data_IF_148659339799
#
_entry.id   IF_148659339799
#
_cell.length_a   1.000
_cell.length_b   1.000
_cell.length_c   1.000
_cell.angle_alpha   90.00
_cell.angle_beta   90.00
_cell.angle_gamma   90.00
#
_symmetry.space_group_name_H-M   'P 1'
#
loop_
_entity.id
_entity.type
_entity.pdbx_description
1 polymer ?
#
# COMPACT_ATOMS: atom_id res chain seq x y z
N UNK A 1 21.93 -3.34 11.31
CA UNK A 1 20.63 -2.72 12.24
C UNK A 1 19.83 -3.18 12.29
N UNK A 2 19.52 -3.11 14.09
CA UNK A 2 17.89 -4.33 14.70
C UNK A 2 16.99 -2.60 13.95
N UNK A 3 15.76 -3.25 13.64
CA UNK A 3 14.71 -2.43 13.10
C UNK A 3 14.41 -1.57 13.96
N UNK A 4 14.65 -1.19 14.87
CA UNK A 4 13.97 -0.49 15.95
C UNK A 4 14.97 1.23 16.49
N UNK A 5 16.36 0.47 16.04
CA UNK A 5 17.17 1.88 15.74
C UNK A 5 16.58 2.83 14.37
N UNK A 6 16.29 2.00 13.53
CA UNK A 6 16.05 2.30 12.16
C UNK A 6 14.53 3.15 12.13
N UNK A 7 13.70 2.77 13.24
CA UNK A 7 12.47 3.49 13.36
C UNK A 7 12.52 4.41 14.03
N UNK A 8 13.54 4.83 15.01
CA UNK A 8 13.57 6.35 15.54
C UNK A 8 15.08 6.85 15.11
N UNK A 9 15.07 6.39 13.61
CA UNK A 9 16.22 7.50 12.57
C UNK A 9 15.50 8.87 12.39
N UNK A 10 16.05 10.11 11.87
CA UNK A 10 15.27 10.93 11.27
C UNK A 10 14.77 10.46 10.08
N UNK A 11 13.74 11.11 9.10
CA UNK A 11 12.78 10.36 8.66
C UNK A 11 13.53 10.44 7.29
N UNK A 12 14.68 11.08 7.03
CA UNK A 12 14.84 11.22 6.04
C UNK A 12 16.04 10.32 5.75
N UNK A 13 16.55 9.23 6.52
CA UNK A 13 17.13 8.18 6.91
C UNK A 13 16.04 7.06 6.74
N UNK A 14 15.00 6.99 7.25
CA UNK A 14 14.30 6.13 7.50
C UNK A 14 13.71 6.27 5.68
N UNK A 15 13.22 7.16 5.29
CA UNK A 15 13.25 7.62 3.64
C UNK A 15 14.16 6.31 2.85
N UNK A 16 15.22 6.89 2.79
CA UNK A 16 16.55 6.28 1.95
C UNK A 16 16.45 4.39 2.37
N UNK A 17 15.95 4.18 4.19
CA UNK A 17 15.97 2.64 4.19
C UNK A 17 14.83 2.03 3.57
N UNK A 18 13.48 2.41 3.73
CA UNK A 18 12.02 2.13 2.73
C UNK A 18 12.28 1.72 0.95
N UNK A 19 13.48 2.86 0.69
CA UNK A 19 13.28 2.99 -0.97
C UNK A 19 14.79 2.04 -1.35
N UNK A 20 15.29 1.40 -0.21
CA UNK A 20 16.60 0.39 -0.63
C UNK A 20 15.65 -0.61 -0.44
N UNK A 21 15.12 -1.10 0.32
CA UNK A 21 14.55 -2.05 0.76
C UNK A 21 13.25 -2.41 -0.20
N UNK A 22 12.81 -1.42 -0.28
CA UNK A 22 11.19 -1.68 -1.74
C UNK A 22 12.03 -1.99 -3.53
N UNK A 23 13.37 -1.25 -3.41
CA UNK A 23 14.41 -1.39 -5.19
C UNK A 23 14.63 -2.57 -5.04
N UNK A 24 14.77 -3.48 -3.68
CA UNK A 24 15.36 -5.02 -3.71
C UNK A 24 14.15 -5.75 -4.08
N UNK A 25 13.26 -5.30 -4.00
CA UNK A 25 11.89 -6.15 -4.54
C UNK A 25 11.63 -6.44 -6.40
N UNK A 26 12.53 -6.87 -6.84
CA UNK A 26 12.15 -7.17 -8.25
C UNK A 26 10.88 -6.88 -8.85
N UNK A 27 9.91 -7.95 -8.50
CA UNK A 27 8.50 -7.81 -8.84
C UNK A 27 7.88 -6.47 -8.59
N UNK A 28 8.18 -5.98 -6.93
CA UNK A 28 7.49 -4.74 -7.12
C UNK A 28 8.14 -3.18 -7.92
N UNK A 29 9.04 -3.67 -8.05
CA UNK A 29 10.18 -2.77 -9.28
C UNK A 29 9.92 -2.85 -10.68
N UNK A 30 9.49 -4.13 -11.07
CA UNK A 30 8.12 -4.17 -12.36
C UNK A 30 6.85 -3.83 -12.56
N UNK A 31 6.65 -4.13 -11.32
CA UNK A 31 5.14 -3.51 -11.32
C UNK A 31 5.15 -1.96 -11.81
N UNK A 32 6.07 -0.63 -10.67
CA UNK A 32 6.07 0.01 -10.48
C UNK A 32 6.25 1.11 -11.76
N UNK A 33 7.28 0.13 -12.70
CA UNK A 33 7.85 0.55 -14.21
C UNK A 33 6.10 0.37 -14.73
N UNK A 34 5.80 -1.44 -14.77
CA UNK A 34 4.49 -1.45 -15.86
C UNK A 34 3.87 -0.09 -15.62
N UNK A 35 3.24 0.23 -13.97
CA UNK A 35 2.33 1.79 -14.11
C UNK A 35 3.02 2.71 -14.56
N UNK A 36 3.86 2.99 -14.47
CA UNK A 36 4.94 4.37 -14.66
C UNK A 36 4.19 4.75 -16.39
N UNK A 37 4.29 3.99 -17.30
CA UNK A 37 4.16 3.77 -18.59
C UNK A 37 2.57 3.54 -18.97
N UNK A 38 2.19 3.39 -17.99
CA UNK A 38 0.25 3.19 -18.09
C UNK A 38 0.11 4.86 -17.94
N UNK A 39 0.60 5.84 -17.70
CA UNK A 39 0.28 7.14 -17.36
C UNK A 39 -1.19 7.37 -16.89
N UNK A 40 -1.35 6.52 -15.70
CA UNK A 40 -2.67 6.83 -14.75
C UNK A 40 -2.36 7.94 -13.93
N UNK A 41 -3.31 9.39 -13.78
CA UNK A 41 -3.24 10.14 -13.24
C UNK A 41 -3.14 9.72 -11.81
N UNK A 42 -2.08 10.49 -10.94
CA UNK A 42 -2.23 10.90 -9.90
C UNK A 42 -2.03 9.23 -9.15
N UNK A 43 -1.11 8.15 -9.71
CA UNK A 43 -1.01 6.91 -9.18
C UNK A 43 0.15 6.46 -8.38
N UNK A 44 -0.93 5.67 -7.64
CA UNK A 44 0.48 4.74 -6.37
C UNK A 44 0.38 3.61 -6.61
N UNK A 45 1.62 2.65 -5.93
CA UNK A 45 1.03 1.38 -5.29
C UNK A 45 0.98 1.60 -3.82
N UNK A 46 -0.15 0.89 -3.17
CA UNK A 46 -0.35 1.18 -2.08
C UNK A 46 -0.85 0.07 -1.34
N UNK A 47 -1.75 0.26 -0.12
CA UNK A 47 -2.27 -1.15 0.27
C UNK A 47 -1.73 -1.93 1.42
N UNK A 48 -1.36 -3.41 1.09
CA UNK A 48 -0.41 -4.52 1.70
C UNK A 48 0.93 -4.76 1.28
N UNK A 49 1.15 -4.46 -0.12
CA UNK A 49 2.39 -5.12 -0.70
C UNK A 49 3.69 -4.05 -0.43
N UNK A 50 3.67 -2.93 0.16
CA UNK A 50 4.38 -1.91 0.78
C UNK A 50 4.63 -2.50 2.36
N UNK A 51 4.00 -2.41 3.18
CA UNK A 51 4.35 -3.01 4.47
C UNK A 51 5.08 -4.66 4.28
N UNK A 52 4.47 -5.68 3.81
CA UNK A 52 4.51 -6.62 3.24
C UNK A 52 5.78 -6.99 2.61
N UNK A 53 6.34 -5.85 1.91
CA UNK A 53 7.84 -6.33 1.49
C UNK A 53 8.34 -5.53 2.60
N UNK A 54 8.36 -4.15 3.18
CA UNK A 54 9.62 -4.45 4.23
C UNK A 54 9.39 -4.71 5.55
N UNK A 55 7.99 -5.93 6.10
CA UNK A 55 7.93 -6.83 6.72
C UNK A 55 8.84 -7.78 6.10
N UNK A 56 8.73 -8.24 4.94
CA UNK A 56 9.61 -9.83 4.65
C UNK A 56 10.97 -9.46 4.55
N UNK A 57 11.64 -7.90 4.56
CA UNK A 57 12.79 -8.06 4.77
C UNK A 57 13.66 -8.29 6.07
N UNK A 58 12.91 -7.55 6.86
CA UNK A 58 13.09 -7.85 8.50
C UNK A 58 12.65 -8.86 9.14
N UNK A 59 12.11 -9.70 8.51
CA UNK A 59 11.74 -11.69 8.78
C UNK A 59 13.00 -11.94 8.22
N UNK A 60 13.84 -11.73 6.85
CA UNK A 60 14.48 -12.63 6.19
C UNK A 60 13.76 -13.61 5.52
N UNK A 61 12.55 -13.26 4.74
CA UNK A 61 11.41 -14.21 4.12
C UNK A 61 11.68 -13.78 2.29
N UNK A 62 11.00 -14.20 1.91
CA UNK A 62 10.74 -13.67 0.21
C UNK A 62 10.87 -12.88 -0.21
N UNK A 63 10.75 -11.73 -0.87
CA UNK A 63 10.43 -10.76 -0.71
C UNK A 63 8.85 -10.53 -1.44
N UNK A 64 8.46 -11.27 -1.74
CA UNK A 64 7.49 -11.61 -2.10
C UNK A 64 6.35 -12.68 -1.11
N UNK A 65 6.85 -12.98 0.10
CA UNK A 65 5.76 -13.67 1.10
C UNK A 65 4.81 -13.24 1.38
N UNK A 66 3.98 -13.80 1.21
CA UNK A 66 2.20 -13.50 1.53
C UNK A 66 1.80 -12.45 0.63
N UNK A 67 2.28 -11.87 -0.35
CA UNK A 67 2.46 -10.96 -0.65
C UNK A 67 1.37 -11.17 -1.89
N UNK A 68 0.07 -10.99 -1.74
CA UNK A 68 -1.37 -11.70 -2.92
C UNK A 68 -1.78 -10.68 -3.91
N UNK A 69 -1.57 -9.27 -3.75
CA UNK A 69 -2.29 -8.38 -4.85
C UNK A 69 -1.14 -7.06 -4.64
N UNK A 70 -1.13 -6.51 -5.89
CA UNK A 70 -0.82 -5.15 -5.94
C UNK A 70 -2.14 -4.08 -5.85
N UNK A 71 -2.02 -2.96 -4.95
CA UNK A 71 -2.98 -2.76 -5.15
C UNK A 71 -2.03 -1.08 -5.52
N UNK A 72 -3.11 -1.11 -6.82
CA UNK A 72 -2.70 0.17 -7.80
C UNK A 72 -3.88 1.05 -8.02
N UNK A 73 -3.31 2.19 -7.28
CA UNK A 73 -4.48 3.12 -6.84
C UNK A 73 -4.74 4.82 -7.52
N UNK A 74 -5.30 5.45 -8.28
CA UNK A 74 -5.35 6.11 -8.60
C UNK A 74 -6.43 7.07 -8.88
N UNK A 75 -6.68 8.17 -8.89
CA UNK A 75 -7.57 9.54 -9.39
C UNK A 75 -7.84 9.94 -10.08
N UNK A 76 -9.29 9.61 -10.64
CA UNK A 76 -9.54 10.25 -11.93
C UNK A 76 -11.49 10.71 -11.54
N UNK A 77 -11.87 11.86 -11.08
CA UNK A 77 -13.13 12.10 -11.27
C UNK A 77 -14.08 12.60 -12.21
N UNK A 78 -13.14 12.43 -13.50
CA UNK A 78 -14.03 12.70 -14.74
C UNK A 78 -14.52 11.57 -14.87
N UNK A 79 -14.13 9.71 -14.65
CA UNK A 79 -14.89 8.55 -15.01
C UNK A 79 -15.17 7.94 -13.85
N UNK A 80 -16.19 8.05 -12.93
CA UNK A 80 -16.00 6.88 -12.06
C UNK A 80 -16.77 5.68 -12.78
N UNK A 81 -16.43 5.05 -13.83
CA UNK A 81 -17.53 3.50 -13.88
C UNK A 81 -16.25 3.03 -13.44
N UNK A 82 -16.51 1.61 -13.24
CA UNK A 82 -16.05 0.16 -12.87
C UNK A 82 -15.63 0.20 -13.95
N UNK A 83 -16.24 0.11 -15.19
CA UNK A 83 -15.47 -0.56 -16.76
C UNK A 83 -14.41 -0.54 -16.94
N UNK A 84 -13.86 1.09 -16.61
CA UNK A 84 -11.89 1.56 -16.88
C UNK A 84 -11.65 1.12 -15.61
N UNK A 85 -11.61 0.79 -14.84
CA UNK A 85 -10.74 -0.27 -13.88
C UNK A 85 -10.63 -1.49 -14.45
N UNK A 86 -11.78 -2.14 -14.46
CA UNK A 86 -11.70 -3.54 -15.23
C UNK A 86 -10.49 -3.32 -16.61
N UNK A 87 -10.85 -2.69 -16.98
CA UNK A 87 -10.06 -2.17 -18.49
C UNK A 87 -8.81 -1.97 -18.25
N UNK A 88 -8.11 -1.49 -17.43
CA UNK A 88 -6.77 -0.96 -16.69
C UNK A 88 -6.18 -2.23 -16.22
N UNK A 89 -7.27 -2.63 -15.26
CA UNK A 89 -6.80 -3.88 -14.45
C UNK A 89 -6.38 -4.79 -15.66
N UNK A 90 -6.82 -5.35 -16.64
CA UNK A 90 -6.75 -6.38 -17.72
C UNK A 90 -5.47 -5.99 -19.09
N UNK A 91 -5.56 -4.98 -18.90
CA UNK A 91 -4.39 -4.40 -19.78
C UNK A 91 -3.05 -4.46 -19.07
N UNK A 92 -2.92 -4.26 -17.84
CA UNK A 92 -1.81 -4.09 -17.05
C UNK A 92 -1.32 -5.62 -16.84
N UNK A 93 -2.67 -6.41 -16.54
CA UNK A 93 -2.52 -8.11 -16.40
C UNK A 93 -1.87 -8.78 -17.50
N UNK A 94 -2.28 -8.59 -18.37
CA UNK A 94 -1.83 -8.91 -19.82
C UNK A 94 -0.61 -8.35 -20.56
N UNK A 95 0.23 -7.03 -19.64
CA UNK A 95 1.48 -6.57 -19.94
C UNK A 95 2.54 -7.66 -19.40
N UNK A 96 2.02 -8.07 -18.15
CA UNK A 96 3.12 -9.06 -17.05
C UNK A 96 1.89 -10.01 -16.65
N UNK A 97 1.64 -11.07 -17.95
CA UNK A 97 1.10 -12.21 -17.47
C UNK A 97 1.82 -13.41 -16.43
N UNK A 98 2.94 -13.23 -15.99
CA UNK A 98 3.80 -14.31 -14.95
C UNK A 98 3.95 -12.95 -13.56
N UNK A 99 3.36 -12.02 -13.26
CA UNK A 99 3.36 -11.82 -12.25
C UNK A 99 2.92 -12.57 -10.90
N UNK A 100 3.45 -12.87 -10.11
CA UNK A 100 2.98 -13.70 -8.87
C UNK A 100 1.90 -13.21 -8.41
N UNK A 101 1.62 -12.21 -8.35
CA UNK A 101 0.12 -11.60 -7.34
C UNK A 101 -0.61 -10.86 -8.28
N UNK A 102 -1.87 -10.47 -7.78
CA UNK A 102 -3.25 -10.20 -8.53
C UNK A 102 -2.75 -8.47 -8.93
N UNK A 103 -2.59 -8.18 -9.62
CA UNK A 103 -2.64 -6.62 -10.29
C UNK A 103 -4.44 -5.96 -9.93
N UNK A 104 -4.40 -4.85 -8.90
CA UNK A 104 -5.63 -4.59 -8.01
C UNK A 104 -5.84 -3.53 -8.49
N UNK A 105 -6.37 -2.82 -9.51
CA UNK A 105 -6.72 -1.24 -9.92
C UNK A 105 -8.18 -0.77 -8.99
N UNK A 106 -7.73 0.50 -8.44
CA UNK A 106 -8.90 0.94 -7.73
C UNK A 106 -8.60 2.24 -8.26
N UNK A 107 -9.50 3.01 -8.88
CA UNK A 107 -9.90 4.79 -8.82
C UNK A 107 -10.51 4.83 -7.57
N UNK A 108 -9.35 5.95 -6.62
CA UNK A 108 -9.77 6.29 -5.33
C UNK A 108 -11.03 7.58 -5.47
N UNK A 109 -11.50 7.83 -6.62
CA UNK A 109 -12.55 8.92 -6.87
C UNK A 109 -13.74 8.17 -6.45
N UNK A 110 -13.88 6.71 -6.55
CA UNK A 110 -14.89 6.24 -6.42
C UNK A 110 -14.91 5.11 -4.70
N UNK A 111 -14.63 5.49 -4.76
CA UNK A 111 -13.91 4.51 -3.20
C UNK A 111 -15.60 4.70 -2.53
N UNK A 112 -15.99 5.98 -2.51
CA UNK A 112 -16.96 6.46 -1.32
C UNK A 112 -18.53 5.71 -1.94
N UNK A 113 -18.45 5.11 -3.44
CA UNK A 113 -19.71 4.55 -3.97
C UNK A 113 -19.80 2.66 -3.59
N UNK A 114 -18.48 2.51 -2.97
CA UNK A 114 -19.13 1.12 -2.44
C UNK A 114 -18.22 0.52 -1.05
N UNK A 115 -17.39 1.90 -0.58
CA UNK A 115 -16.83 0.98 0.91
C UNK A 115 -17.59 1.27 1.88
N UNK A 116 -19.18 1.44 1.54
CA UNK A 116 -19.64 1.37 3.45
C UNK A 116 -20.25 -0.18 2.74
N UNK A 117 -20.50 -0.86 1.67
CA UNK A 117 -20.87 -1.73 1.14
C UNK A 117 -20.12 -2.79 1.97
N UNK A 118 -18.96 -2.97 1.65
CA UNK A 118 -17.62 -3.54 1.89
C UNK A 118 -17.20 -3.49 3.41
N UNK A 119 -17.01 -2.46 4.30
CA UNK A 119 -16.60 -2.24 5.20
C UNK A 119 -17.21 -1.54 6.26
N UNK A 120 -18.61 -1.34 6.05
CA UNK A 120 -19.52 -1.40 6.87
C UNK A 120 -19.58 0.08 7.31
N UNK A 121 -18.98 1.32 6.71
CA UNK A 121 -18.64 2.72 7.31
C UNK A 121 -18.84 3.39 6.20
N UNK A 122 -19.48 4.28 6.27
CA UNK A 122 -19.60 4.96 4.96
C UNK A 122 -18.16 6.39 5.01
N UNK A 123 -17.81 6.47 4.00
CA UNK A 123 -16.73 7.77 3.63
C UNK A 123 -17.29 8.66 2.91
N UNK A 124 -16.50 10.22 3.07
CA UNK A 124 -16.66 11.06 2.26
C UNK A 124 -15.78 10.59 0.86
N UNK A 125 -16.24 11.10 -0.62
CA UNK A 125 -15.28 11.46 -1.37
C UNK A 125 -14.10 11.86 -1.39
N UNK A 126 -13.16 11.23 -1.39
CA UNK A 126 -11.67 11.32 -1.39
C UNK A 126 -11.34 12.68 -2.67
N UNK A 127 -10.56 13.37 -2.67
CA UNK A 127 -10.22 14.46 -3.18
C UNK A 127 -8.44 14.34 -4.36
N UNK A 128 -8.18 13.37 -3.84
CA UNK A 128 -6.87 12.90 -4.59
C UNK A 128 -6.20 11.53 -3.97
N UNK A 129 -6.03 11.10 -4.52
CA UNK A 129 -4.89 9.64 -4.79
C UNK A 129 -4.64 9.49 -2.91
N UNK A 130 -3.79 10.77 -2.36
CA UNK A 130 -3.17 10.83 -1.32
C UNK A 130 -4.11 10.89 -0.26
N UNK A 131 -5.26 11.67 0.08
CA UNK A 131 -6.27 11.44 0.71
C UNK A 131 -6.91 9.97 1.21
N UNK A 132 -6.83 8.75 0.08
CA UNK A 132 -7.02 7.29 0.21
C UNK A 132 -6.15 7.15 0.98
N UNK A 133 -4.60 7.35 0.69
CA UNK A 133 -3.81 6.72 1.30
C UNK A 133 -3.30 7.46 2.85
N UNK A 134 -3.82 8.39 3.19
CA UNK A 134 -3.99 8.99 4.49
C UNK A 134 -5.16 8.15 5.19
N UNK A 135 -6.19 7.90 4.73
CA UNK A 135 -7.09 6.90 5.25
C UNK A 135 -6.46 5.42 5.59
N UNK A 136 -5.86 4.76 4.88
CA UNK A 136 -5.49 3.42 4.91
C UNK A 136 -5.84 3.08 6.48
N UNK A 137 -6.27 1.54 6.57
CA UNK A 137 -6.25 1.08 7.60
C UNK A 137 -5.71 0.80 8.84
N UNK A 138 -4.55 1.40 8.56
CA UNK A 138 -3.14 1.11 9.85
C UNK A 138 -1.95 2.26 9.57
N UNK A 139 -1.74 2.53 10.78
CA UNK A 139 -0.12 3.48 9.96
C UNK A 139 0.58 3.43 9.71
N UNK A 140 1.16 2.10 9.64
CA UNK A 140 2.16 0.99 8.64
C UNK A 140 1.49 1.05 7.14
N UNK A 141 0.72 0.72 6.97
CA UNK A 141 0.23 0.90 5.70
C UNK A 141 -0.46 2.22 4.84
N UNK A 142 -0.98 3.01 5.79
CA UNK A 142 -0.70 4.66 5.26
C UNK A 142 0.62 5.15 4.24
N UNK A 143 0.98 4.72 3.29
CA UNK A 143 2.50 4.87 2.41
C UNK A 143 1.56 4.04 0.77
N UNK A 144 1.90 4.97 0.00
CA UNK A 144 2.05 4.84 -1.43
C UNK A 144 3.15 4.87 -2.08
N UNK A 145 3.69 4.27 -2.98
CA UNK A 145 4.88 4.11 -3.66
C UNK A 145 4.52 4.56 -5.26
N UNK A 146 5.44 5.59 -6.05
CA UNK A 146 5.31 6.16 -7.63
C UNK A 146 6.21 6.32 -7.99
N UNK A 147 6.91 6.22 -9.40
CA UNK A 147 7.51 6.37 -9.73
C UNK A 147 7.58 8.25 -10.14
N UNK A 148 8.07 8.89 -10.05
CA UNK A 148 8.56 10.48 -10.60
C UNK A 148 8.54 10.48 -11.85
N UNK A 149 8.28 11.52 -12.82
CA UNK A 149 8.70 11.80 -14.18
C UNK A 149 10.47 11.70 -14.28
N UNK A 150 11.22 11.63 -13.57
CA UNK A 150 12.66 11.67 -13.46
C UNK A 150 12.84 10.11 -13.66
N UNK A 151 11.90 9.54 -13.23
CA UNK A 151 12.21 8.04 -13.19
C UNK A 151 12.60 7.62 -11.56
N UNK A 152 12.55 7.73 -10.64
CA UNK A 152 12.80 8.05 -9.05
C UNK A 152 11.73 7.23 -8.17
N UNK A 153 12.52 6.30 -7.62
CA UNK A 153 10.61 5.73 -6.54
C UNK A 153 10.28 7.42 -5.84
N UNK A 154 9.19 7.79 -5.25
CA UNK A 154 8.75 8.62 -4.81
C UNK A 154 7.58 7.56 -3.39
N UNK A 155 7.86 8.31 -2.76
CA UNK A 155 7.50 7.29 -1.61
C UNK A 155 6.39 8.82 -0.69
N UNK A 156 4.99 8.67 -0.81
CA UNK A 156 3.98 9.14 0.39
C UNK A 156 3.86 8.36 1.27
N UNK A 157 4.35 9.17 3.02
CA UNK A 157 3.99 8.33 4.18
C UNK A 157 3.63 9.98 5.17
N UNK A 158 2.15 10.09 4.64
CA UNK A 158 1.82 10.91 5.86
C UNK A 158 1.49 10.95 6.88
N UNK A 159 1.11 10.02 7.29
CA UNK A 159 1.41 9.42 9.40
C UNK A 159 3.08 8.63 9.54
N UNK A 160 3.84 9.03 8.52
CA UNK A 160 5.55 8.55 8.93
C UNK A 160 5.71 7.18 8.46
N UNK A 161 6.92 7.15 8.91
CA UNK A 161 7.64 5.33 8.39
C UNK A 161 7.88 5.05 9.63
N UNK A 162 7.69 5.44 10.86
CA UNK A 162 7.94 4.54 12.37
C UNK A 162 7.66 3.41 12.41
N UNK A 163 6.07 3.35 12.78
CA UNK A 163 5.20 2.38 12.98
C UNK A 163 5.96 0.82 11.44
N UNK A 164 5.87 1.37 10.40
CA UNK A 164 6.49 0.70 9.53
C UNK A 164 7.91 -0.32 9.53
N UNK A 165 8.78 0.55 10.07
CA UNK A 165 10.08 0.24 10.50
C UNK A 165 10.41 -0.48 11.57
N UNK A 166 9.48 -0.48 12.48
CA UNK A 166 9.31 -0.29 13.47
C UNK A 166 8.15 -2.12 13.58
N UNK A 167 7.89 -2.53 12.51
CA UNK A 167 7.05 -3.81 12.59
C UNK A 167 5.64 -3.15 13.55
N UNK A 168 5.19 -2.21 13.67
CA UNK A 168 3.91 -1.61 14.52
C UNK A 168 2.54 -1.76 13.75
N UNK A 169 1.99 -2.36 13.95
CA UNK A 169 0.60 -2.59 13.44
C UNK A 169 -0.61 -1.67 14.43
N UNK A 170 -0.86 -0.61 14.12
CA UNK A 170 -2.05 0.32 14.70
C UNK A 170 -2.68 0.85 13.98
N UNK A 171 -3.97 0.98 14.42
CA UNK A 171 -5.14 1.01 13.79
C UNK A 171 -5.70 2.83 13.74
N UNK A 172 -5.39 2.86 11.99
CA UNK A 172 -5.52 4.72 11.16
C UNK A 172 -7.31 4.50 11.64
N UNK A 173 -7.95 4.76 12.86
CA UNK A 173 -9.18 4.91 12.49
C UNK A 173 -10.16 5.57 12.27
N UNK A 174 -9.79 6.62 10.81
CA UNK A 174 -10.39 7.16 9.75
C UNK A 174 -11.22 6.63 8.91
N UNK A 175 -11.25 5.57 8.59
CA UNK A 175 -12.47 4.58 7.79
C UNK A 175 -12.65 3.69 8.27
N UNK A 176 -11.22 2.47 9.05
CA UNK A 176 -11.68 1.38 9.26
C UNK A 176 -12.87 0.85 10.79
N UNK A 177 -13.50 -0.12 10.60
CA UNK A 177 -14.21 -0.74 11.58
C UNK A 177 -13.17 -1.53 12.42
N UNK A 178 -13.52 -1.28 13.84
CA UNK A 178 -12.47 -2.79 14.71
C UNK A 178 -12.73 -3.80 14.39
N UNK A 179 -13.75 -4.40 13.98
CA UNK A 179 -14.16 -5.62 13.05
C UNK A 179 -12.97 -6.24 11.69
N UNK A 180 -12.65 -5.22 10.85
CA UNK A 180 -11.85 -5.18 9.72
C UNK A 180 -10.28 -5.14 10.50
N UNK A 181 -10.23 -4.37 11.35
CA UNK A 181 -8.85 -3.58 11.84
C UNK A 181 -8.14 -5.16 12.44
N UNK A 182 -9.15 -5.97 13.51
CA UNK A 182 -8.93 -6.87 14.18
C UNK A 182 -8.66 -8.36 12.99
N UNK A 183 -9.09 -8.64 12.21
CA UNK A 183 -9.23 -9.60 11.29
C UNK A 183 -8.11 -9.30 10.38
N UNK A 184 -7.64 -8.25 9.93
CA UNK A 184 -6.25 -7.98 9.14
C UNK A 184 -5.29 -8.16 10.40
N UNK A 185 -5.11 -7.91 11.51
CA UNK A 185 -4.29 -8.08 12.42
C UNK A 185 -3.60 -9.60 12.28
N UNK A 186 -4.86 -10.55 12.85
CA UNK A 186 -4.61 -11.36 12.80
C UNK A 186 -4.31 -12.20 11.81
N UNK A 187 -4.74 -12.34 10.60
CA UNK A 187 -3.98 -12.48 9.20
C UNK A 187 -2.60 -12.31 9.50
N UNK A 188 -1.65 -11.05 9.34
CA UNK A 188 -0.64 -10.47 9.60
C UNK A 188 -0.18 -10.99 10.36
N UNK A 189 -0.05 -11.34 11.92
CA UNK A 189 0.29 -11.34 12.80
C UNK A 189 0.60 -13.23 12.24
N UNK A 190 -0.08 -13.87 12.07
CA UNK A 190 0.34 -14.76 11.25
C UNK A 190 0.94 -15.10 10.66
N UNK A 191 0.96 -14.32 9.34
CA UNK A 191 1.98 -14.43 8.42
C UNK A 191 3.32 -13.59 8.92
N UNK A 192 3.71 -12.75 9.42
CA UNK A 192 4.80 -12.05 10.31
C UNK A 192 4.49 -12.15 11.56
N UNK A 193 5.64 -13.24 11.91
CA UNK A 193 5.16 -13.10 13.72
C UNK A 193 6.15 -11.84 14.79
N UNK A 194 6.67 -11.24 14.28
CA UNK A 194 7.62 -10.60 15.15
C UNK A 194 6.77 -8.87 14.65
N UNK A 195 5.59 -8.86 14.08
CA UNK A 195 5.01 -7.55 14.38
C UNK A 195 4.14 -7.40 15.67
N UNK A 196 4.30 -6.62 15.56
CA UNK A 196 3.51 -6.11 17.32
C UNK A 196 2.11 -5.57 16.89
N UNK A 197 1.58 -5.85 17.38
CA UNK A 197 0.04 -5.44 17.33
C UNK A 197 -0.75 -4.41 18.44
N UNK A 198 -1.18 -3.33 18.02
CA UNK A 198 -1.61 -2.31 18.95
C UNK A 198 -2.92 -2.68 19.26
N UNK A 199 -3.20 -2.12 20.06
CA UNK A 199 -4.86 -3.38 20.21
C UNK A 199 -5.65 -1.51 19.97
N UNK A 200 -7.08 -2.26 19.44
CA UNK A 200 -7.80 -1.40 19.20
C UNK A 200 -8.60 -0.69 20.60
N UNK A 201 -8.43 0.09 21.30
CA UNK A 201 -8.59 1.27 22.72
C UNK A 201 -9.90 1.66 21.99
#
# INVERSE_FOLDING_TARGET
>A
MQNRDVALAPLSRQMSIVKEILLANQVLGDVLMLCSEALLPNWYIGGGAVPQTVWNHYHGFDPNHEILDFDIIYFDDTDLTRATEEGIEKELSARYPDCPAKLDVTNEARAHLWYEQRFGKAIKPYTCTEDAIYSFPTTASAVGVTISEGGELEIYAPLGLTDLLGLVVRANKITITRHVYEEKCRRWKKAWPRVTVIPWE
#
